data_IF_794956873491
#
_entry.id   IF_794956873491
#
_cell.length_a   1.000
_cell.length_b   1.000
_cell.length_c   1.000
_cell.angle_alpha   90.00
_cell.angle_beta   90.00
_cell.angle_gamma   90.00
#
_symmetry.space_group_name_H-M   'P 1'
#
loop_
_entity.id
_entity.type
_entity.pdbx_description
1 polymer ?
#
# COMPACT_ATOMS: atom_id res chain seq x y z
N UNK A 1 -9.94 -7.96 11.14
CA UNK A 1 -8.67 -8.19 10.58
C UNK A 1 -8.08 -8.30 9.26
N UNK A 2 -9.17 -9.86 8.69
CA UNK A 2 -9.36 -10.33 7.51
C UNK A 2 -9.55 -9.36 6.52
N UNK A 3 -10.76 -8.11 7.07
CA UNK A 3 -10.72 -6.85 5.64
C UNK A 3 -9.76 -6.39 5.72
N UNK A 4 -8.83 -5.82 6.60
CA UNK A 4 -7.38 -4.96 6.54
C UNK A 4 -6.48 -5.58 5.60
N UNK A 5 -6.35 -6.92 6.10
CA UNK A 5 -5.43 -8.20 4.81
C UNK A 5 -5.84 -7.95 3.63
N UNK A 6 -7.47 -7.90 3.46
CA UNK A 6 -7.38 -7.96 2.24
C UNK A 6 -6.99 -7.04 1.18
N UNK A 7 -7.99 -5.57 2.31
CA UNK A 7 -7.28 -4.04 1.87
C UNK A 7 -5.97 -4.07 1.46
N UNK A 8 -5.00 -4.22 1.99
CA UNK A 8 -3.79 -4.51 1.72
C UNK A 8 -3.39 -5.20 0.08
N UNK A 9 -3.57 -6.31 0.46
CA UNK A 9 -3.35 -7.31 -0.63
C UNK A 9 -3.69 -6.99 -2.08
N UNK A 10 -4.86 -6.24 -2.06
CA UNK A 10 -6.03 -5.25 -2.77
C UNK A 10 -4.93 -4.18 -3.38
N UNK A 11 -4.12 -3.89 -2.36
CA UNK A 11 -3.55 -2.63 -2.75
C UNK A 11 -2.46 -2.65 -3.71
N UNK A 12 -1.58 -3.89 -2.95
CA UNK A 12 -0.50 -4.55 -3.38
C UNK A 12 -0.82 -4.78 -4.84
N UNK A 13 -1.96 -5.77 -4.79
CA UNK A 13 -2.47 -6.32 -6.30
C UNK A 13 -2.60 -5.39 -6.88
N UNK A 14 -2.96 -4.25 -7.10
CA UNK A 14 -3.99 -3.29 -8.17
C UNK A 14 -2.93 -2.11 -7.63
N UNK A 15 -1.83 -1.49 -7.20
CA UNK A 15 -0.22 -1.04 -7.89
C UNK A 15 0.39 -1.82 -8.50
N UNK A 16 0.66 -3.10 -9.06
CA UNK A 16 1.31 -3.91 -9.38
C UNK A 16 0.43 -3.50 -10.84
N UNK A 17 -0.90 -4.24 -10.70
CA UNK A 17 -1.28 -4.03 -12.41
C UNK A 17 -1.56 -2.41 -12.71
N UNK A 18 -1.72 -1.68 -11.70
CA UNK A 18 -1.49 -0.36 -12.22
C UNK A 18 0.09 -0.04 -13.37
N UNK A 19 1.14 -0.61 -12.78
CA UNK A 19 2.07 -0.28 -13.24
C UNK A 19 2.26 -1.35 -14.29
N UNK A 20 2.01 -2.40 -14.39
CA UNK A 20 2.57 -3.22 -15.52
C UNK A 20 1.26 -3.16 -16.49
N UNK A 21 0.42 -2.80 -16.41
CA UNK A 21 -1.15 -2.85 -17.25
C UNK A 21 -0.90 -1.72 -18.68
N UNK A 22 -0.73 -2.12 -19.64
CA UNK A 22 -0.10 -1.24 -21.26
C UNK A 22 -1.49 -0.64 -21.76
N UNK A 23 -2.70 -0.42 -21.08
CA UNK A 23 -3.34 0.40 -21.16
C UNK A 23 -3.66 1.50 -20.24
N UNK A 24 -2.85 1.24 -19.34
CA UNK A 24 -2.91 2.74 -18.49
C UNK A 24 -2.57 3.89 -18.80
N UNK A 25 -1.23 3.77 -19.40
CA UNK A 25 -0.56 5.20 -20.46
C UNK A 25 -1.51 5.82 -21.30
N UNK A 26 -2.74 4.60 -21.77
CA UNK A 26 -3.54 5.10 -23.21
C UNK A 26 -4.91 5.89 -22.20
N UNK A 27 -5.05 5.33 -20.66
CA UNK A 27 -6.41 5.91 -19.95
C UNK A 27 -5.83 7.32 -19.40
N UNK A 28 -4.75 7.78 -19.03
CA UNK A 28 -3.77 8.72 -18.51
C UNK A 28 -3.65 9.92 -19.87
N UNK A 29 -4.77 10.53 -20.54
CA UNK A 29 -4.52 11.11 -21.38
C UNK A 29 -5.38 12.35 -21.00
N UNK A 30 -5.15 12.86 -20.24
CA UNK A 30 -5.48 14.50 -19.58
C UNK A 30 -4.05 15.17 -19.58
N UNK A 31 -3.56 16.03 -20.78
CA UNK A 31 -2.33 17.18 -20.82
C UNK A 31 -2.63 18.04 -20.24
N UNK A 32 -3.49 18.66 -19.56
CA UNK A 32 -3.23 20.40 -19.37
C UNK A 32 -4.20 20.89 -18.27
N UNK A 33 -4.42 19.96 -17.19
CA UNK A 33 -4.89 20.80 -15.66
C UNK A 33 -4.09 19.48 -14.39
N UNK A 34 -3.48 19.71 -13.66
CA UNK A 34 -2.48 18.96 -12.95
C UNK A 34 -3.66 19.07 -11.79
N UNK A 35 -4.89 19.48 -11.49
CA UNK A 35 -5.70 18.65 -10.67
C UNK A 35 -6.95 17.65 -11.06
N UNK A 36 -6.65 17.92 -13.05
CA UNK A 36 -7.43 16.39 -13.54
C UNK A 36 -6.56 15.50 -13.43
N UNK A 37 -5.35 15.46 -13.42
CA UNK A 37 -4.20 14.63 -13.42
C UNK A 37 -4.56 13.36 -12.59
N UNK A 38 -4.38 14.11 -11.14
CA UNK A 38 -4.71 13.51 -9.72
C UNK A 38 -5.34 12.69 -9.64
N UNK A 39 -6.76 13.01 -10.43
CA UNK A 39 -7.85 12.38 -10.28
C UNK A 39 -8.17 11.39 -11.25
N UNK A 40 -7.68 11.61 -12.12
CA UNK A 40 -8.09 10.39 -13.19
C UNK A 40 -6.78 9.35 -12.94
N UNK A 41 -5.64 9.62 -12.21
CA UNK A 41 -4.53 8.57 -11.87
C UNK A 41 -5.69 7.92 -10.52
N UNK A 42 -5.85 8.21 -9.56
CA UNK A 42 -6.81 7.54 -8.31
C UNK A 42 -8.08 7.24 -9.05
N UNK A 43 -8.84 7.44 -10.12
CA UNK A 43 -9.91 6.73 -10.79
C UNK A 43 -9.80 5.41 -11.21
N UNK A 44 -8.25 5.57 -11.99
CA UNK A 44 -7.81 4.29 -12.48
C UNK A 44 -7.22 3.05 -11.47
N UNK A 45 -6.88 3.68 -10.63
CA UNK A 45 -6.52 2.52 -9.58
C UNK A 45 -7.08 2.64 -8.78
N UNK A 46 -8.68 2.85 -8.78
CA UNK A 46 -9.45 2.53 -7.75
C UNK A 46 -10.46 1.13 -8.79
N UNK A 47 -10.28 1.38 -9.94
CA UNK A 47 -10.89 0.75 -10.91
C UNK A 47 -10.19 -1.02 -10.89
N UNK A 48 -8.79 -0.89 -10.30
CA UNK A 48 -8.70 -2.13 -10.06
C UNK A 48 -8.45 -2.61 -8.38
N UNK A 49 -8.10 -1.87 -7.64
CA UNK A 49 -8.85 -1.78 -5.89
C UNK A 49 -9.79 -2.31 -5.56
N UNK A 50 -11.04 -1.86 -6.13
CA UNK A 50 -12.16 -2.16 -5.63
C UNK A 50 -12.80 -3.53 -6.11
N UNK A 51 -12.25 -4.03 -6.88
CA UNK A 51 -12.58 -5.73 -7.20
C UNK A 51 -11.90 -6.86 -6.63
N UNK A 52 -10.48 -6.04 -6.70
CA UNK A 52 -9.52 -7.03 -6.48
C UNK A 52 -9.89 -7.10 -4.40
N UNK A 53 -10.18 -6.15 -3.84
CA UNK A 53 -10.85 -5.71 -2.05
C UNK A 53 -11.47 -6.87 -2.54
N UNK A 54 -13.02 -6.61 -3.09
CA UNK A 54 -13.93 -7.59 -2.74
C UNK A 54 -13.88 -9.48 -2.90
N UNK A 55 -12.81 -9.79 -3.57
CA UNK A 55 -12.43 -10.51 -3.85
C UNK A 55 -11.59 -11.60 -2.97
N UNK A 56 -10.45 -10.63 -2.37
CA UNK A 56 -10.12 -11.08 -1.59
C UNK A 56 -10.30 -10.88 0.07
N UNK A 57 -11.33 -10.19 0.65
CA UNK A 57 -12.60 -9.90 1.58
C UNK A 57 -13.11 -11.29 1.59
N UNK A 58 -13.58 -12.17 0.49
CA UNK A 58 -14.32 -12.88 0.44
C UNK A 58 -13.44 -14.56 0.68
N UNK A 59 -12.47 -14.66 0.03
CA UNK A 59 -11.59 -15.60 0.63
C UNK A 59 -10.38 -15.31 1.37
N UNK A 60 -10.52 -14.22 2.30
CA UNK A 60 -9.71 -14.08 3.63
C UNK A 60 -10.44 -14.40 4.71
N UNK A 61 -11.94 -14.26 4.30
CA UNK A 61 -12.93 -14.22 5.74
C UNK A 61 -13.33 -15.63 6.14
N UNK A 62 -12.30 -16.42 5.25
CA UNK A 62 -13.05 -18.24 5.58
C UNK A 62 -12.74 -18.99 6.74
N UNK A 63 -11.36 -18.21 7.40
CA UNK A 63 -10.28 -19.11 7.88
C UNK A 63 -10.19 -18.34 9.55
N UNK A 64 -11.39 -18.63 10.54
CA UNK A 64 -11.46 -17.85 11.61
C UNK A 64 -11.97 -19.24 13.27
N UNK A 65 -10.87 -19.43 13.58
CA UNK A 65 -10.66 -20.12 14.84
C UNK A 65 -9.85 -19.67 15.74
N UNK A 66 -9.57 -19.12 16.87
CA UNK A 66 -9.04 -17.98 17.23
C UNK A 66 -7.90 -18.35 18.44
N UNK A 67 -7.25 -17.32 19.43
CA UNK A 67 -6.05 -17.13 20.08
C UNK A 67 -4.99 -16.22 20.37
N UNK A 68 -4.45 -16.35 20.99
CA UNK A 68 -3.18 -15.37 21.49
C UNK A 68 -2.29 -14.67 20.63
N UNK A 69 -2.16 -15.92 19.42
CA UNK A 69 -1.25 -15.46 18.55
C UNK A 69 -1.83 -14.62 17.36
N UNK A 70 -3.15 -14.48 17.39
CA UNK A 70 -4.01 -13.02 16.53
C UNK A 70 -3.49 -12.16 16.89
N UNK A 71 -3.53 -11.47 18.24
CA UNK A 71 -3.21 -10.76 19.03
C UNK A 71 -1.98 -10.07 18.41
N UNK A 72 -0.68 -10.71 18.52
CA UNK A 72 0.22 -10.53 18.46
C UNK A 72 0.54 -10.53 17.28
N UNK A 73 -0.10 -11.03 15.90
CA UNK A 73 -0.20 -10.67 14.80
C UNK A 73 -0.73 -9.49 14.41
N UNK A 74 -2.15 -9.60 15.16
CA UNK A 74 -1.96 -8.03 14.54
C UNK A 74 -1.40 -6.72 15.48
N UNK A 75 -0.72 -6.90 16.21
CA UNK A 75 0.13 -6.18 16.72
C UNK A 75 1.78 -5.69 16.00
N UNK A 76 2.26 -6.32 15.16
CA UNK A 76 2.90 -7.00 14.44
C UNK A 76 2.22 -6.24 12.79
N UNK A 77 1.42 -6.99 12.29
CA UNK A 77 0.85 -6.17 11.08
C UNK A 77 0.41 -4.90 11.07
N UNK A 78 -0.24 -4.44 12.35
CA UNK A 78 -0.09 -2.68 12.58
C UNK A 78 0.62 -2.05 12.50
N UNK A 79 1.85 -2.89 13.07
CA UNK A 79 3.25 -1.70 12.85
C UNK A 79 4.13 -2.08 11.33
N UNK A 80 3.68 -3.46 10.66
CA UNK A 80 4.52 -3.41 9.26
C UNK A 80 3.73 -2.42 8.47
N UNK A 81 2.05 -1.97 8.90
CA UNK A 81 1.32 -1.49 7.52
C UNK A 81 1.68 -0.04 8.16
N UNK A 82 1.96 0.96 9.25
CA UNK A 82 2.57 2.30 9.43
C UNK A 82 3.74 2.13 8.88
N UNK A 83 4.69 1.40 9.16
CA UNK A 83 5.99 1.77 8.34
C UNK A 83 6.00 1.44 6.86
N UNK A 84 5.04 0.95 6.12
CA UNK A 84 4.79 0.96 4.81
C UNK A 84 4.03 2.19 4.37
N UNK A 85 3.19 2.91 5.24
CA UNK A 85 3.05 4.01 4.77
C UNK A 85 3.44 5.33 4.97
N UNK A 86 4.71 5.45 6.04
CA UNK A 86 5.53 6.29 6.20
C UNK A 86 6.45 6.16 5.18
N UNK A 87 6.69 5.25 4.65
CA UNK A 87 7.65 4.53 3.26
C UNK A 87 7.29 5.51 2.24
N UNK A 88 5.92 5.27 1.60
CA UNK A 88 5.30 5.38 0.65
C UNK A 88 5.75 6.92 0.69
N UNK A 89 4.96 7.30 1.92
CA UNK A 89 5.03 9.08 2.00
C UNK A 89 6.51 9.56 1.81
N UNK A 90 7.42 8.24 2.22
CA UNK A 90 8.70 9.71 2.17
C UNK A 90 9.16 9.44 0.54
N UNK A 91 9.11 8.21 -0.33
CA UNK A 91 9.36 8.46 -1.56
C UNK A 91 8.49 8.35 -2.18
N UNK A 92 7.43 8.51 -2.31
CA UNK A 92 6.24 8.99 -3.55
C UNK A 92 6.17 10.68 -3.41
N UNK A 93 6.21 11.18 -1.87
CA UNK A 93 5.58 12.76 -1.89
C UNK A 93 6.77 12.84 -1.34
N UNK A 94 7.22 14.49 -1.90
CA UNK A 94 8.22 15.32 -2.10
C UNK A 94 7.84 16.49 -0.23
N UNK A 95 8.10 15.04 0.44
CA UNK A 95 7.95 15.49 2.16
C UNK A 95 8.83 16.60 2.70
N UNK A 96 10.35 16.90 1.85
CA UNK A 96 11.01 17.78 2.27
C UNK A 96 10.69 19.30 2.19
N UNK A 97 9.88 19.52 0.87
CA UNK A 97 9.30 20.67 0.83
C UNK A 97 8.17 21.12 1.64
N UNK A 98 7.82 20.33 2.50
CA UNK A 98 6.05 20.71 3.69
C UNK A 98 6.67 20.63 4.75
N UNK A 99 7.53 19.62 5.54
CA UNK A 99 7.90 19.01 6.03
C UNK A 99 9.60 18.54 7.04
N UNK A 100 9.95 19.03 7.78
CA UNK A 100 11.55 18.37 7.74
C UNK A 100 11.48 17.57 9.00
N UNK A 101 11.43 15.89 8.79
CA UNK A 101 11.08 14.71 9.79
C UNK A 101 12.28 15.03 10.49
N UNK A 102 12.53 14.51 12.04
CA UNK A 102 13.74 13.81 12.76
C UNK A 102 14.66 13.53 11.82
N UNK A 103 15.98 13.50 12.04
CA UNK A 103 17.07 12.55 11.62
C UNK A 103 17.40 11.21 11.82
N UNK A 104 16.43 11.01 12.95
CA UNK A 104 16.40 9.52 12.89
C UNK A 104 15.31 9.04 12.60
N UNK A 105 14.44 9.66 11.85
CA UNK A 105 13.39 8.78 11.07
C UNK A 105 13.54 8.90 9.53
N UNK A 106 14.60 9.94 9.25
CA UNK A 106 15.09 10.07 8.03
C UNK A 106 16.29 9.18 7.61
N UNK A 107 17.09 8.84 8.59
CA UNK A 107 18.37 8.01 8.05
C UNK A 107 17.13 6.44 8.37
N UNK A 108 16.09 6.02 8.69
CA UNK A 108 15.47 4.73 8.58
C UNK A 108 14.29 4.96 7.49
N UNK A 109 13.75 5.72 7.15
CA UNK A 109 12.98 5.53 5.81
C UNK A 109 13.43 6.10 4.60
N UNK A 110 14.65 7.10 4.08
CA UNK A 110 14.99 7.93 3.18
C UNK A 110 15.71 6.54 2.17
N UNK A 111 16.54 5.85 2.51
CA UNK A 111 16.98 4.85 2.19
C UNK A 111 16.33 3.88 1.02
N UNK A 112 16.25 3.59 -0.44
CA UNK A 112 15.48 2.84 -1.71
C UNK A 112 15.64 1.31 -0.76
N UNK A 113 16.62 0.62 0.25
CA UNK A 113 16.10 -0.55 0.68
C UNK A 113 15.28 -0.69 1.75
N UNK A 114 15.67 0.22 2.76
CA UNK A 114 14.24 0.43 3.88
C UNK A 114 12.84 -0.01 3.29
N UNK A 115 12.56 1.09 1.96
CA UNK A 115 11.18 0.62 1.22
C UNK A 115 11.15 -0.27 1.11
N UNK A 116 11.79 -0.93 -0.01
CA UNK A 116 11.72 -2.50 -0.34
C UNK A 116 11.79 -3.29 0.77
N UNK A 117 12.05 -2.78 1.89
CA UNK A 117 12.09 -4.32 3.18
C UNK A 117 10.57 -3.35 3.78
N UNK A 118 10.13 -2.22 3.89
CA UNK A 118 8.99 -2.10 4.45
C UNK A 118 8.27 -2.79 3.28
N UNK A 119 8.04 -2.98 1.88
CA UNK A 119 7.06 -3.64 1.30
C UNK A 119 6.74 -5.10 1.58
N UNK A 120 8.18 -5.54 1.72
CA UNK A 120 8.13 -7.08 1.66
C UNK A 120 7.87 -7.23 3.30
N UNK A 121 7.86 -6.40 4.62
CA UNK A 121 7.73 -7.04 6.08
C UNK A 121 6.15 -7.61 5.74
N UNK A 122 5.24 -6.95 5.52
CA UNK A 122 3.83 -7.19 5.79
C UNK A 122 3.27 -8.75 5.17
N UNK A 123 4.55 -8.78 3.90
CA UNK A 123 4.04 -10.18 3.40
C UNK A 123 4.46 -11.20 3.91
N UNK A 124 5.66 -10.81 4.23
CA UNK A 124 6.15 -12.01 5.27
C UNK A 124 5.62 -12.37 6.31
N UNK A 125 4.90 -11.58 7.14
CA UNK A 125 4.08 -11.05 8.53
C UNK A 125 2.79 -12.06 7.67
N UNK A 126 2.15 -12.07 6.80
CA UNK A 126 1.02 -12.51 6.62
C UNK A 126 1.36 -14.11 5.66
N UNK A 127 2.25 -14.52 5.62
CA UNK A 127 2.98 -15.95 4.89
C UNK A 127 3.24 -16.39 5.97
N UNK A 128 4.29 -15.73 7.28
CA UNK A 128 4.42 -16.44 8.27
C UNK A 128 3.94 -16.17 9.56
#
# INVERSE_FOLDING_TARGET
MTKLVSALLSLYISSFLYETMFFVERLVHVPSESKLFFWNHLGIFLLFFVPIYFILNRVVDAEQHGGFGRFLRMCITTVALVGVFVSVLYHVLPLESVYNPPVFVDQFFAPDLSFALWLLVPLLILFF
#
